data_IF_924730822575
#
_entry.id   IF_924730822575
#
_cell.length_a   1.000
_cell.length_b   1.000
_cell.length_c   1.000
_cell.angle_alpha   90.00
_cell.angle_beta   90.00
_cell.angle_gamma   90.00
#
_symmetry.space_group_name_H-M   'P 1'
#
loop_
_entity.id
_entity.type
_entity.pdbx_description
1 polymer ?
#
# COMPACT_ATOMS: atom_id res chain seq x y z
N UNK A 1 43.32 -28.15 23.47
CA UNK A 1 42.66 -28.76 22.34
C UNK A 1 41.13 -28.82 22.17
N UNK A 2 40.84 -27.46 22.16
CA UNK A 2 40.38 -27.39 20.32
C UNK A 2 38.63 -27.68 20.26
N UNK A 3 37.98 -26.96 19.94
CA UNK A 3 36.72 -27.15 19.05
C UNK A 3 35.60 -27.80 19.50
N UNK A 4 34.53 -26.84 20.18
CA UNK A 4 33.24 -26.62 19.68
C UNK A 4 32.60 -25.29 20.79
N UNK A 5 32.30 -24.22 20.33
CA UNK A 5 31.99 -23.62 21.17
C UNK A 5 31.78 -22.26 20.08
N UNK A 6 31.03 -22.64 18.87
CA UNK A 6 29.76 -21.85 18.23
C UNK A 6 28.94 -22.68 17.67
N UNK A 7 28.32 -22.96 18.63
CA UNK A 7 26.42 -23.45 17.98
C UNK A 7 25.62 -22.46 18.69
N UNK A 8 25.81 -20.95 18.42
CA UNK A 8 24.65 -19.68 18.53
C UNK A 8 24.89 -18.80 18.17
N UNK A 9 25.62 -18.64 16.75
CA UNK A 9 25.45 -17.38 15.49
C UNK A 9 25.38 -17.65 14.35
N UNK A 10 24.12 -18.58 14.02
CA UNK A 10 23.29 -18.39 13.20
C UNK A 10 21.67 -18.53 13.01
N UNK A 11 21.75 -17.90 14.18
CA UNK A 11 20.18 -16.89 13.87
C UNK A 11 20.25 -15.71 13.66
N UNK A 12 20.87 -15.25 12.38
CA UNK A 12 20.41 -14.39 11.49
C UNK A 12 19.36 -14.34 11.17
N UNK A 13 18.24 -14.67 11.56
CA UNK A 13 16.75 -14.74 11.34
C UNK A 13 16.71 -13.14 11.26
N UNK A 14 16.88 -12.85 9.87
CA UNK A 14 16.08 -11.41 9.50
C UNK A 14 15.48 -11.66 9.17
N UNK A 15 14.01 -11.03 10.39
CA UNK A 15 12.88 -11.01 10.69
C UNK A 15 13.32 -9.58 9.31
N UNK A 16 12.80 -9.88 8.78
CA UNK A 16 12.72 -8.65 7.11
C UNK A 16 11.10 -8.23 8.22
N UNK A 17 11.58 -7.29 9.29
CA UNK A 17 10.39 -6.46 9.42
C UNK A 17 9.85 -5.76 8.12
N UNK A 18 9.83 -6.01 7.18
CA UNK A 18 8.70 -5.30 6.27
C UNK A 18 7.99 -4.10 6.99
N UNK A 19 8.80 -3.06 7.20
CA UNK A 19 7.91 -2.09 7.96
C UNK A 19 7.00 -1.44 6.98
N UNK A 20 5.70 -0.88 8.18
CA UNK A 20 4.26 -1.33 7.68
C UNK A 20 4.52 0.24 6.94
N UNK A 21 3.60 -0.14 5.44
CA UNK A 21 3.93 1.39 4.54
C UNK A 21 3.50 2.65 5.54
N UNK A 22 4.24 4.04 5.24
CA UNK A 22 3.99 5.55 5.98
C UNK A 22 2.15 5.29 5.77
N UNK A 23 1.80 6.19 6.57
CA UNK A 23 0.14 6.07 6.15
C UNK A 23 -0.17 7.39 5.98
N UNK A 24 -1.15 8.06 4.95
CA UNK A 24 -1.79 9.51 5.18
C UNK A 24 -3.27 9.31 5.24
N UNK A 25 -3.62 10.60 5.73
CA UNK A 25 -5.58 10.73 5.43
C UNK A 25 -5.56 11.37 3.86
N UNK A 26 -6.73 10.57 3.53
CA UNK A 26 -7.14 11.10 2.16
C UNK A 26 -8.50 11.69 2.31
N UNK A 27 -9.17 12.63 2.51
CA UNK A 27 -10.46 13.64 1.74
C UNK A 27 -10.81 13.43 0.38
N UNK A 28 -12.13 12.98 0.14
CA UNK A 28 -13.02 12.86 -1.49
C UNK A 28 -13.57 13.95 -1.18
N UNK A 29 -13.32 15.00 -2.14
CA UNK A 29 -14.29 16.61 -1.67
C UNK A 29 -15.13 16.49 -3.08
N UNK A 30 -16.57 16.72 -2.81
CA UNK A 30 -17.06 17.27 -4.29
C UNK A 30 -16.61 18.90 -4.56
N UNK A 31 -16.16 19.20 -5.73
CA UNK A 31 -15.28 20.13 -5.97
C UNK A 31 -16.67 21.33 -5.75
N UNK A 32 -17.64 21.12 -6.21
CA UNK A 32 -18.97 22.29 -6.55
C UNK A 32 -19.68 22.34 -5.23
N UNK A 33 -19.53 21.61 -4.18
CA UNK A 33 -20.11 21.95 -2.67
C UNK A 33 -18.96 21.90 -1.42
N UNK A 34 -17.98 21.75 -1.85
CA UNK A 34 -16.81 21.44 -0.64
C UNK A 34 -17.15 20.50 0.16
N UNK A 35 -18.28 19.56 0.04
CA UNK A 35 -18.65 18.46 0.86
C UNK A 35 -17.58 17.35 1.17
N UNK A 36 -17.10 17.12 1.88
CA UNK A 36 -16.45 15.81 1.91
C UNK A 36 -17.42 14.71 2.12
N UNK A 37 -17.16 13.32 0.68
CA UNK A 37 -17.53 12.29 0.79
C UNK A 37 -16.78 10.89 1.46
N UNK A 38 -16.20 11.04 1.59
CA UNK A 38 -15.38 9.95 1.82
C UNK A 38 -14.04 10.86 3.14
N UNK A 39 -13.90 9.69 4.27
CA UNK A 39 -12.05 9.80 4.50
C UNK A 39 -11.43 8.65 4.63
N UNK A 40 -10.39 8.80 3.93
CA UNK A 40 -9.39 7.34 3.92
C UNK A 40 -8.21 7.27 4.53
N UNK A 41 -7.99 6.11 5.25
CA UNK A 41 -6.59 6.18 6.32
C UNK A 41 -6.13 4.88 5.10
N UNK A 42 -5.06 6.02 3.85
CA UNK A 42 -4.18 5.21 2.92
C UNK A 42 -2.93 4.84 3.44
N UNK A 43 -2.15 3.44 3.17
CA UNK A 43 -0.80 3.33 2.97
C UNK A 43 -0.42 3.72 1.71
N UNK A 44 0.72 4.15 1.78
CA UNK A 44 1.83 5.19 0.55
C UNK A 44 2.36 3.65 -0.16
N UNK A 45 2.20 3.56 -1.14
CA UNK A 45 2.93 2.53 -2.58
C UNK A 45 3.81 3.62 -3.14
N UNK A 46 4.87 3.94 -2.83
CA UNK A 46 5.47 4.79 -3.25
C UNK A 46 6.81 4.05 -4.23
N UNK A 47 7.39 3.29 -3.94
CA UNK A 47 8.36 2.16 -4.18
C UNK A 47 8.09 1.00 -4.91
N UNK A 48 8.90 0.58 -6.47
CA UNK A 48 7.94 -0.36 -7.16
C UNK A 48 7.96 -1.70 -6.27
N UNK A 49 8.37 -2.17 -5.37
CA UNK A 49 8.18 -3.24 -4.38
C UNK A 49 6.85 -3.15 -3.85
N UNK A 50 6.68 -2.14 -3.05
CA UNK A 50 5.26 -1.25 -2.49
C UNK A 50 4.09 -2.01 -3.61
N UNK A 51 4.53 -0.69 -4.39
CA UNK A 51 3.63 -0.77 -5.62
C UNK A 51 2.74 -2.38 -6.00
N UNK A 52 3.80 -3.18 -6.45
CA UNK A 52 3.85 -4.75 -6.60
C UNK A 52 3.13 -5.16 -5.72
N UNK A 53 3.50 -5.55 -4.37
CA UNK A 53 2.59 -5.68 -3.30
C UNK A 53 1.66 -5.79 -3.10
N UNK A 54 1.32 -4.21 -2.86
CA UNK A 54 -0.21 -3.70 -2.86
C UNK A 54 -1.08 -4.39 -1.75
N UNK A 55 -2.07 -4.82 -1.78
CA UNK A 55 -3.19 -5.06 -0.85
C UNK A 55 -3.11 -6.94 -1.14
N UNK A 56 -1.83 -7.59 -1.85
CA UNK A 56 -2.23 -8.85 -1.58
C UNK A 56 -1.92 -9.48 -0.35
N UNK A 57 -2.65 -10.71 -0.11
CA UNK A 57 -2.62 -11.59 0.94
C UNK A 57 -3.17 -11.30 2.08
N UNK A 58 -3.52 -9.77 1.92
CA UNK A 58 -4.61 -9.63 3.11
C UNK A 58 -5.45 -10.15 3.11
N UNK A 59 -6.10 -10.70 4.70
CA UNK A 59 -7.37 -11.24 4.76
C UNK A 59 -8.77 -10.28 4.90
N UNK A 60 -8.27 -9.00 5.24
CA UNK A 60 -9.23 -8.06 5.58
C UNK A 60 -8.78 -6.51 5.35
N UNK A 61 -9.52 -5.98 5.54
CA UNK A 61 -9.58 -4.23 5.42
C UNK A 61 -10.51 -3.51 6.25
N UNK A 62 -10.05 -2.83 6.90
CA UNK A 62 -10.81 -2.09 7.89
C UNK A 62 -11.23 -1.35 7.10
N UNK A 63 -12.81 -0.77 7.18
CA UNK A 63 -13.63 0.33 6.74
C UNK A 63 -12.81 1.84 6.92
N UNK A 64 -13.17 2.34 5.95
CA UNK A 64 -12.12 3.62 5.76
C UNK A 64 -10.94 3.59 5.35
N UNK A 65 -10.47 2.49 5.18
CA UNK A 65 -8.68 2.02 4.93
C UNK A 65 -8.82 1.92 3.63
N UNK A 66 -7.13 2.07 3.00
CA UNK A 66 -7.01 1.68 1.07
C UNK A 66 -5.36 1.98 1.35
N UNK A 67 -4.70 1.85 0.31
CA UNK A 67 -3.49 2.22 -0.45
C UNK A 67 -3.55 3.19 -0.91
N UNK A 68 -2.70 4.41 -0.99
CA UNK A 68 -2.48 5.18 -2.51
C UNK A 68 -0.99 4.74 -2.67
N UNK A 69 -1.28 4.76 -4.31
CA UNK A 69 -0.55 4.03 -5.11
C UNK A 69 0.35 5.59 -5.91
N UNK A 70 1.29 6.46 -5.84
CA UNK A 70 1.76 7.64 -6.32
C UNK A 70 2.92 7.06 -7.11
N UNK A 71 2.70 7.79 -8.47
CA UNK A 71 3.73 7.57 -9.44
C UNK A 71 4.15 8.77 -10.31
N UNK A 72 5.42 8.83 -10.36
CA UNK A 72 6.28 10.07 -10.91
C UNK A 72 5.57 10.95 -12.30
N UNK A 73 5.07 10.09 -12.46
CA UNK A 73 4.67 10.39 -14.41
C UNK A 73 3.23 10.10 -14.74
N UNK A 74 1.77 10.70 -15.26
CA UNK A 74 1.10 10.28 -15.43
C UNK A 74 1.30 9.42 -16.70
N UNK A 75 0.79 8.48 -16.52
CA UNK A 75 0.57 7.05 -17.84
C UNK A 75 -0.62 6.36 -17.05
N UNK A 76 -1.22 5.10 -18.24
CA UNK A 76 -1.87 4.30 -18.16
C UNK A 76 -1.28 3.34 -17.31
N UNK A 77 -2.35 3.19 -16.23
CA UNK A 77 -2.12 2.09 -15.36
C UNK A 77 -2.78 0.68 -15.07
N UNK A 78 -2.07 -0.24 -15.12
CA UNK A 78 -2.71 -2.02 -15.26
C UNK A 78 -2.42 -2.12 -13.89
N UNK A 79 -4.17 -2.82 -12.94
CA UNK A 79 -3.64 -3.32 -11.65
C UNK A 79 -4.27 -4.78 -12.36
N UNK A 80 -3.93 -5.81 -11.11
CA UNK A 80 -4.24 -6.96 -11.21
C UNK A 80 -4.50 -7.32 -9.78
N UNK A 81 -5.22 -8.61 -9.75
CA UNK A 81 -5.91 -8.74 -8.35
C UNK A 81 -5.19 -10.31 -7.92
N UNK A 82 -4.05 -10.48 -8.35
CA UNK A 82 -3.17 -11.46 -8.20
C UNK A 82 -3.25 -11.46 -6.32
N UNK A 83 -3.36 -12.84 -5.77
CA UNK A 83 -3.36 -13.00 -4.31
C UNK A 83 -4.17 -12.30 -3.59
N UNK A 84 -4.96 -11.27 -4.18
CA UNK A 84 -5.67 -10.19 -3.60
C UNK A 84 -6.80 -10.82 -3.13
N UNK A 85 -7.33 -10.88 -1.68
CA UNK A 85 -8.21 -11.89 -1.22
C UNK A 85 -9.74 -11.62 -0.57
N UNK A 86 -9.57 -9.77 -0.68
CA UNK A 86 -10.65 -9.38 -0.63
C UNK A 86 -10.85 -8.53 -1.56
N UNK A 87 -12.61 -7.95 -1.93
CA UNK A 87 -12.73 -7.16 -3.17
C UNK A 87 -12.30 -6.37 -3.21
N UNK A 88 -11.61 -5.62 -4.00
CA UNK A 88 -11.60 -4.06 -4.13
C UNK A 88 -11.99 -3.45 -5.04
N UNK A 89 -12.51 -1.85 -4.86
CA UNK A 89 -12.67 -0.90 -5.85
C UNK A 89 -11.56 -0.06 -6.16
N UNK A 90 -11.15 0.10 -7.40
CA UNK A 90 -10.09 1.07 -7.71
C UNK A 90 -10.29 2.28 -8.08
N UNK A 91 -9.77 3.30 -7.86
CA UNK A 91 -10.25 4.77 -7.72
C UNK A 91 -9.21 5.19 -9.23
N UNK A 92 -9.02 5.70 -10.06
CA UNK A 92 -7.54 6.46 -10.49
C UNK A 92 -7.96 8.08 -10.58
N UNK A 93 -7.18 8.48 -10.21
CA UNK A 93 -6.55 9.81 -10.12
C UNK A 93 -5.64 10.74 -11.03
N UNK A 94 -5.94 11.75 -11.50
CA UNK A 94 -4.78 12.68 -12.17
C UNK A 94 -3.64 13.44 -11.67
N UNK A 95 -2.72 14.08 -12.12
CA UNK A 95 -2.18 14.35 -11.57
C UNK A 95 -2.37 16.23 -10.76
N UNK A 96 -3.48 16.55 -11.16
CA UNK A 96 -4.47 17.80 -10.76
C UNK A 96 -5.11 16.76 -9.27
N UNK A 97 -5.22 15.69 -8.91
CA UNK A 97 -5.95 15.41 -7.82
C UNK A 97 -7.33 15.23 -7.82
N UNK A 98 -7.86 14.72 -8.96
CA UNK A 98 -9.02 14.45 -9.72
C UNK A 98 -9.11 13.61 -10.39
N UNK A 99 -10.67 12.77 -9.65
CA UNK A 99 -11.12 11.38 -9.99
C UNK A 99 -10.93 11.34 -11.96
N UNK A 100 -10.52 10.45 -12.39
CA UNK A 100 -10.55 10.52 -13.97
C UNK A 100 -11.51 8.99 -14.58
N UNK A 101 -11.43 8.09 -13.39
CA UNK A 101 -12.02 7.40 -13.82
C UNK A 101 -11.00 5.61 -15.08
#
# INVERSE_FOLDING_TARGET
>A
MATIIALLSLLGLSVLLEADPPRTRIEVVRPATGVVLLEVEAELATSQETRTRGLMERPSLPPNHGMLFIFDKPKPLNFWMFNTLIPLDIIFADERRRIVT
#
